data_IF_475184391294
#
_entry.id   IF_475184391294
#
_cell.length_a   1.000
_cell.length_b   1.000
_cell.length_c   1.000
_cell.angle_alpha   90.00
_cell.angle_beta   90.00
_cell.angle_gamma   90.00
#
_symmetry.space_group_name_H-M   'P 1'
#
loop_
_entity.id
_entity.type
_entity.pdbx_description
1 polymer ?
#
# COMPACT_ATOMS: atom_id res chain seq x y z
N UNK A 1 -23.50 -1.40 1.29
CA UNK A 1 -22.34 -2.32 1.22
C UNK A 1 -20.89 -2.21 2.43
N UNK A 2 -20.45 -3.43 2.82
CA UNK A 2 -19.32 -3.10 3.67
C UNK A 2 -18.41 -2.71 2.65
N UNK A 3 -17.40 -1.26 3.54
CA UNK A 3 -16.35 -0.71 3.18
C UNK A 3 -14.91 -1.83 2.67
N UNK A 4 -14.42 -1.59 1.83
CA UNK A 4 -13.00 -2.09 1.36
C UNK A 4 -12.26 -2.04 2.92
N UNK A 5 -12.26 -1.26 3.81
CA UNK A 5 -11.71 -1.32 4.56
C UNK A 5 -12.18 -2.18 5.49
N UNK A 6 -13.46 -2.29 5.98
CA UNK A 6 -13.87 -3.68 6.82
C UNK A 6 -13.49 -5.14 6.48
N UNK A 7 -13.03 -5.31 5.46
CA UNK A 7 -12.44 -6.91 4.91
C UNK A 7 -11.19 -6.65 5.20
N UNK A 8 -10.52 -5.47 5.96
CA UNK A 8 -9.10 -5.99 6.12
C UNK A 8 -8.64 -5.44 7.33
N UNK A 9 -9.80 -4.97 7.90
CA UNK A 9 -9.31 -4.21 9.34
C UNK A 9 -8.12 -5.21 10.45
N UNK A 10 -8.94 -6.77 10.37
CA UNK A 10 -8.35 -7.11 10.94
C UNK A 10 -7.41 -8.36 10.71
N UNK A 11 -6.88 -8.35 9.16
CA UNK A 11 -6.05 -8.52 8.68
C UNK A 11 -4.98 -8.40 7.71
N UNK A 12 -4.35 -7.83 8.13
CA UNK A 12 -2.83 -6.95 8.24
C UNK A 12 -1.97 -7.36 7.61
N UNK A 13 -1.66 -9.04 7.62
CA UNK A 13 -0.96 -9.67 7.41
C UNK A 13 -1.02 -10.08 5.42
N UNK A 14 -2.03 -9.75 5.34
CA UNK A 14 -2.38 -10.11 4.05
C UNK A 14 -1.65 -8.78 2.93
N UNK A 15 -1.03 -7.44 3.42
CA UNK A 15 -0.12 -6.74 2.86
C UNK A 15 1.17 -6.83 2.71
N UNK A 16 1.69 -8.26 3.59
CA UNK A 16 2.72 -8.83 3.43
C UNK A 16 3.13 -9.22 1.76
N UNK A 17 4.57 -8.32 1.57
CA UNK A 17 4.89 -9.02 0.03
C UNK A 17 4.87 -10.71 -0.12
N UNK A 18 4.59 -11.03 -0.87
CA UNK A 18 4.56 -12.42 -0.54
C UNK A 18 5.73 -12.97 -1.09
N UNK A 19 7.10 -12.33 -2.09
CA UNK A 19 8.18 -13.08 -2.58
C UNK A 19 9.20 -12.57 -0.98
N UNK A 20 8.84 -12.17 -0.13
CA UNK A 20 9.42 -11.80 1.23
C UNK A 20 9.35 -13.64 1.81
N UNK A 21 8.69 -14.15 1.50
CA UNK A 21 8.67 -16.06 2.03
C UNK A 21 8.24 -16.44 3.23
N UNK A 22 7.17 -15.10 3.96
CA UNK A 22 7.23 -15.32 5.28
C UNK A 22 6.20 -16.29 5.70
N UNK A 23 6.43 -17.54 6.02
CA UNK A 23 5.72 -18.50 7.02
C UNK A 23 5.41 -19.07 7.63
N UNK A 24 5.96 -18.33 8.74
CA UNK A 24 5.50 -18.35 10.56
C UNK A 24 4.75 -18.15 10.97
N UNK A 25 3.30 -18.42 11.13
CA UNK A 25 2.16 -17.16 11.48
C UNK A 25 1.99 -16.58 12.90
N UNK A 26 2.84 -16.70 13.69
CA UNK A 26 3.33 -15.54 14.67
C UNK A 26 4.46 -14.45 14.18
N UNK A 27 5.56 -14.62 13.18
CA UNK A 27 6.06 -13.59 12.64
C UNK A 27 5.22 -12.60 11.45
N UNK A 28 3.88 -13.22 10.66
CA UNK A 28 3.19 -12.69 9.68
C UNK A 28 2.38 -12.08 10.09
N UNK A 29 2.18 -12.57 11.42
CA UNK A 29 1.00 -11.24 12.88
C UNK A 29 1.52 -10.40 13.18
N UNK A 30 2.95 -10.58 13.54
CA UNK A 30 3.60 -9.50 14.03
C UNK A 30 4.17 -8.12 13.29
N UNK A 31 4.38 -8.54 12.09
CA UNK A 31 4.25 -7.73 11.11
C UNK A 31 3.26 -6.95 10.29
N UNK A 32 1.94 -8.29 10.52
CA UNK A 32 0.89 -7.57 9.87
C UNK A 32 0.25 -6.42 10.85
N UNK A 33 0.78 -6.13 12.43
CA UNK A 33 0.80 -5.09 13.23
C UNK A 33 1.30 -3.76 13.33
N UNK A 34 2.72 -4.64 12.98
CA UNK A 34 3.62 -3.46 12.46
C UNK A 34 3.05 -2.57 11.12
N UNK A 35 2.57 -2.64 10.28
CA UNK A 35 1.87 -2.20 8.78
C UNK A 35 0.71 -1.60 9.41
N UNK A 36 0.23 -1.67 10.01
CA UNK A 36 -1.26 -1.66 11.01
C UNK A 36 -0.81 -0.18 11.36
N UNK A 37 0.40 -0.15 12.85
CA UNK A 37 1.03 0.83 13.66
C UNK A 37 1.62 1.59 12.50
N UNK A 38 1.88 1.25 11.25
CA UNK A 38 2.99 2.40 10.52
C UNK A 38 1.74 3.15 9.73
N UNK A 39 0.89 2.79 8.89
CA UNK A 39 0.00 3.57 8.27
C UNK A 39 -1.06 4.30 8.98
N UNK A 40 -1.65 3.42 10.29
CA UNK A 40 -2.74 3.60 10.56
C UNK A 40 -2.64 4.34 12.49
N UNK A 41 -1.22 4.18 12.98
CA UNK A 41 -1.07 4.59 13.93
C UNK A 41 -1.67 3.86 15.53
N UNK A 42 -1.77 4.54 16.52
CA UNK A 42 -2.67 3.63 17.18
C UNK A 42 -4.55 4.14 17.29
N UNK A 43 -5.01 4.39 16.06
CA UNK A 43 -5.98 4.82 15.89
C UNK A 43 -6.88 3.83 15.58
N UNK A 44 -8.47 3.86 16.45
CA UNK A 44 -8.95 2.78 15.48
C UNK A 44 -8.91 2.69 13.63
N UNK A 45 -9.15 1.58 13.32
CA UNK A 45 -8.96 1.60 11.47
C UNK A 45 -10.57 2.19 11.38
N UNK A 46 -10.47 2.94 10.62
CA UNK A 46 -12.54 3.08 10.46
C UNK A 46 -12.35 3.82 9.12
N UNK A 47 -13.83 3.77 8.63
CA UNK A 47 -14.23 4.12 7.16
C UNK A 47 -13.79 5.33 6.98
N UNK A 48 -13.82 6.36 7.65
CA UNK A 48 -12.98 7.78 7.37
C UNK A 48 -11.66 8.31 7.02
N UNK A 49 -10.86 6.47 7.49
CA UNK A 49 -9.38 6.86 7.28
C UNK A 49 -9.07 6.61 5.99
N UNK A 50 -9.54 7.42 4.78
CA UNK A 50 -9.27 7.43 3.25
C UNK A 50 -7.56 7.23 2.72
N UNK A 51 -7.35 8.03 3.02
CA UNK A 51 -6.01 8.42 3.28
C UNK A 51 -4.46 7.47 3.65
N UNK A 52 -4.88 6.87 4.82
CA UNK A 52 -3.86 5.66 5.48
C UNK A 52 -3.99 4.72 4.56
N UNK A 53 -5.63 4.28 4.24
CA UNK A 53 -5.59 2.90 3.10
C UNK A 53 -5.33 3.12 2.01
N UNK A 54 -5.40 4.47 1.36
CA UNK A 54 -4.93 5.02 -0.16
C UNK A 54 -3.32 4.77 0.16
N UNK A 55 -2.19 5.34 1.29
CA UNK A 55 -1.15 4.85 1.02
C UNK A 55 -0.82 3.66 1.31
N UNK A 56 -0.98 2.87 2.62
CA UNK A 56 -1.21 1.59 2.39
C UNK A 56 -1.24 0.77 0.97
N UNK A 57 -2.64 0.77 0.29
CA UNK A 57 -2.44 0.29 -1.30
C UNK A 57 -1.47 0.64 -2.23
N UNK A 58 -1.34 2.20 -1.90
CA UNK A 58 -0.26 2.51 -3.13
C UNK A 58 1.58 2.09 -3.10
N UNK A 59 1.62 1.84 -1.85
CA UNK A 59 3.16 1.72 -1.48
C UNK A 59 3.56 -0.25 -1.61
N UNK A 60 1.89 -0.55 -1.47
CA UNK A 60 1.98 -2.62 -1.13
C UNK A 60 1.98 -2.27 -2.80
N UNK A 61 0.67 -2.20 -3.88
CA UNK A 61 0.77 -2.28 -4.96
C UNK A 61 1.31 -1.56 -6.19
N UNK A 62 1.49 -0.83 -5.86
CA UNK A 62 2.89 0.14 -6.77
C UNK A 62 4.25 0.60 -6.05
N UNK A 63 4.46 1.54 -5.59
CA UNK A 63 5.55 2.20 -4.51
C UNK A 63 6.87 0.75 -4.80
N UNK A 64 6.66 0.24 -3.56
CA UNK A 64 7.39 -0.59 -3.62
C UNK A 64 7.99 -1.61 -4.71
N UNK A 65 7.18 -1.79 -5.38
CA UNK A 65 7.68 -2.77 -7.43
C UNK A 65 8.33 -1.88 -7.91
N UNK A 66 7.93 -0.53 -8.47
CA UNK A 66 8.42 -0.41 -9.01
C UNK A 66 9.73 0.46 -8.78
N UNK A 67 10.02 0.73 -7.38
CA UNK A 67 11.34 1.45 -6.94
C UNK A 67 12.23 0.26 -6.40
N UNK A 68 11.73 -0.90 -5.98
CA UNK A 68 12.47 -2.26 -5.85
C UNK A 68 12.86 -2.51 -7.46
N UNK A 69 12.29 -2.44 -8.50
CA UNK A 69 12.66 -2.85 -9.73
C UNK A 69 13.75 -1.96 -9.99
N UNK A 70 13.52 -0.52 -10.07
CA UNK A 70 14.29 0.52 -10.60
C UNK A 70 15.47 -0.08 -9.76
N UNK A 71 16.04 -0.04 -8.60
CA UNK A 71 17.15 -0.35 -8.20
C UNK A 71 17.67 -1.54 -8.51
N UNK A 72 17.00 -2.83 -8.85
CA UNK A 72 17.86 -4.03 -9.43
C UNK A 72 18.14 -3.54 -10.66
N UNK A 73 17.37 -2.40 -11.56
CA UNK A 73 17.76 -2.47 -12.72
C UNK A 73 19.21 -1.46 -12.93
N UNK A 74 19.16 -0.52 -12.06
CA UNK A 74 20.36 0.38 -11.95
C UNK A 74 21.61 -0.28 -11.51
N UNK A 75 21.55 -1.47 -10.65
CA UNK A 75 22.35 -2.17 -10.11
C UNK A 75 22.98 -3.12 -10.84
N UNK A 76 22.39 -3.28 -12.10
CA UNK A 76 22.62 -4.65 -12.90
C UNK A 76 22.58 -4.00 -14.40
N UNK A 77 22.44 -3.07 -14.92
CA UNK A 77 22.06 -2.58 -16.28
C UNK A 77 23.32 -1.23 -16.80
N UNK A 78 24.11 -1.08 -17.70
CA UNK A 78 24.89 -0.31 -17.96
C UNK A 78 24.33 1.05 -18.54
N UNK A 79 22.81 0.88 -18.99
CA UNK A 79 22.40 1.72 -19.37
C UNK A 79 21.25 2.69 -18.23
N UNK A 80 21.11 4.03 -18.54
CA UNK A 80 20.55 4.70 -17.35
C UNK A 80 19.17 4.26 -16.79
N UNK A 81 19.06 4.64 -15.18
CA UNK A 81 17.66 3.97 -15.40
C UNK A 81 16.85 5.12 -14.89
N UNK A 82 15.94 5.98 -15.16
CA UNK A 82 14.83 6.70 -14.99
C UNK A 82 13.27 6.47 -13.81
N UNK A 83 13.15 6.92 -12.77
CA UNK A 83 11.76 7.32 -11.81
C UNK A 83 11.20 7.89 -11.79
N UNK A 84 10.34 8.28 -12.02
CA UNK A 84 9.48 9.70 -12.13
C UNK A 84 8.60 9.73 -11.29
N UNK A 85 8.03 10.74 -10.13
CA UNK A 85 6.98 10.54 -9.11
C UNK A 85 5.96 11.41 -9.64
N UNK A 86 4.08 11.22 -10.61
CA UNK A 86 3.30 12.15 -10.63
C UNK A 86 2.50 12.33 -9.30
N UNK A 87 2.68 13.63 -9.11
CA UNK A 87 1.76 13.97 -8.06
C UNK A 87 0.74 15.22 -8.54
N UNK A 88 0.41 15.25 -9.81
CA UNK A 88 -0.50 15.65 -10.10
C UNK A 88 -2.12 15.29 -9.91
N UNK A 89 -3.38 16.03 -8.96
CA UNK A 89 -4.54 15.76 -8.57
C UNK A 89 -5.44 16.07 -9.85
N UNK A 90 -6.01 15.29 -10.45
CA UNK A 90 -7.14 15.45 -11.54
C UNK A 90 -8.67 15.71 -10.95
N UNK A 91 -9.53 16.72 -11.06
CA UNK A 91 -10.62 16.91 -10.39
C UNK A 91 -11.48 15.60 -10.71
N UNK A 92 -11.18 14.65 -11.28
CA UNK A 92 -12.22 13.07 -11.69
C UNK A 92 -11.17 12.40 -11.68
N UNK A 93 -11.75 11.23 -11.52
CA UNK A 93 -10.70 9.38 -12.08
C UNK A 93 -11.52 8.83 -11.05
N UNK A 94 -11.46 7.76 -11.94
CA UNK A 94 -11.55 6.11 -11.53
C UNK A 94 -11.92 5.77 -9.92
N UNK A 95 -10.63 6.00 -9.57
CA UNK A 95 -10.51 5.64 -7.48
C UNK A 95 -11.66 6.39 -7.19
N UNK A 96 -11.40 8.07 -7.66
CA UNK A 96 -12.55 8.56 -6.95
C UNK A 96 -14.52 8.40 -7.10
N UNK A 97 -14.26 7.77 -8.03
CA UNK A 97 -15.75 7.36 -8.41
C UNK A 97 -15.67 6.15 -7.72
N UNK A 98 -14.72 5.23 -7.58
CA UNK A 98 -15.72 3.81 -7.17
C UNK A 98 -15.59 4.22 -5.35
N UNK A 99 -14.52 4.96 -4.79
CA UNK A 99 -14.66 5.42 -3.48
C UNK A 99 -15.77 6.17 -3.26
N UNK A 100 -16.73 7.03 -4.29
CA UNK A 100 -17.31 8.10 -3.70
C UNK A 100 -16.66 9.08 -2.99
N UNK A 101 -15.73 9.11 -3.31
CA UNK A 101 -14.67 10.83 -2.85
C UNK A 101 -15.31 12.17 -3.72
N UNK A 102 -16.72 12.26 -3.85
CA UNK A 102 -16.62 13.28 -4.20
C UNK A 102 -16.47 14.62 -3.53
N UNK A 103 -16.30 15.62 -4.13
CA UNK A 103 -16.17 17.11 -3.35
C UNK A 103 -17.87 17.94 -3.56
#
# INVERSE_FOLDING_TARGET
>A
AMSMLSKFQDNFELFIPKNLNITDPAKRKAIGDSIKKFYFGDKPVSETQTSELTNLLSDVDFSYGTTLTAKIMNARLNSPVYEYYFNFEAPFGFMKALFKLEK
#
